data_IF_714599612181
#
_entry.id   IF_714599612181
#
_cell.length_a   1.000
_cell.length_b   1.000
_cell.length_c   1.000
_cell.angle_alpha   90.00
_cell.angle_beta   90.00
_cell.angle_gamma   90.00
#
_symmetry.space_group_name_H-M   'P 1'
#
loop_
_entity.id
_entity.type
_entity.pdbx_description
1 polymer ?
#
# COMPACT_ATOMS: atom_id res chain seq x y z
N UNK A 1 -4.79 18.18 22.29
CA UNK A 1 -5.66 16.82 21.42
C UNK A 1 -4.38 16.16 20.35
N UNK A 2 -3.97 15.14 21.11
CA UNK A 2 -3.24 14.34 20.34
C UNK A 2 -3.62 13.36 19.70
N UNK A 3 -3.84 13.86 18.21
CA UNK A 3 -4.12 13.37 16.88
C UNK A 3 -3.85 11.70 17.23
N UNK A 4 -4.00 10.71 17.06
CA UNK A 4 -3.28 9.03 17.35
C UNK A 4 -3.29 8.88 15.62
N UNK A 5 -2.04 9.24 15.18
CA UNK A 5 -1.64 8.95 13.91
C UNK A 5 -2.00 7.24 13.80
N UNK A 6 -3.15 7.03 13.28
CA UNK A 6 -3.60 5.43 13.15
C UNK A 6 -2.39 4.63 12.23
N UNK A 7 -1.29 5.08 11.60
CA UNK A 7 -0.17 4.40 11.43
C UNK A 7 0.47 4.45 12.49
N UNK A 8 0.96 4.88 13.53
CA UNK A 8 1.57 4.76 14.12
C UNK A 8 0.90 3.28 15.68
N UNK A 9 -0.65 3.10 15.45
CA UNK A 9 -1.35 2.35 16.27
C UNK A 9 -1.03 0.75 16.26
N UNK A 10 -1.48 0.51 14.25
CA UNK A 10 -1.05 -0.56 13.80
C UNK A 10 0.34 -1.27 13.81
N UNK A 11 0.18 -2.73 14.25
CA UNK A 11 1.14 -3.11 13.72
C UNK A 11 1.86 -3.33 12.42
N UNK A 12 2.54 -4.04 11.98
CA UNK A 12 3.57 -3.40 10.37
C UNK A 12 2.51 -4.75 10.16
N UNK A 13 2.87 -5.61 10.35
CA UNK A 13 1.63 -7.14 10.20
C UNK A 13 0.48 -6.60 9.38
N UNK A 14 -0.01 -5.99 10.22
CA UNK A 14 -1.75 -5.40 9.66
C UNK A 14 -1.76 -4.23 8.76
N UNK A 15 -0.69 -3.39 8.78
CA UNK A 15 -0.53 -2.59 7.54
C UNK A 15 -0.23 -3.48 6.46
N UNK A 16 1.02 -4.76 6.43
CA UNK A 16 1.31 -5.07 4.98
C UNK A 16 -0.32 -6.24 4.46
N UNK A 17 -1.02 -6.46 5.62
CA UNK A 17 -2.07 -7.26 5.11
C UNK A 17 -3.13 -6.88 4.46
N UNK A 18 -3.45 -5.17 4.91
CA UNK A 18 -4.19 -3.60 3.98
C UNK A 18 -3.42 -3.28 2.94
N UNK A 19 -2.20 -3.68 3.33
CA UNK A 19 -1.36 -3.24 1.43
C UNK A 19 -1.98 -4.68 0.52
N UNK A 20 -2.33 -5.41 0.94
CA UNK A 20 -2.32 -6.45 0.48
C UNK A 20 -3.64 -6.51 -0.89
N UNK A 21 -4.38 -6.32 0.46
CA UNK A 21 -5.78 -6.61 0.32
C UNK A 21 -5.94 -5.38 -0.96
N UNK A 22 -5.40 -3.99 -0.46
CA UNK A 22 -5.39 -3.09 -2.03
C UNK A 22 -4.95 -3.40 -3.25
N UNK A 23 -4.16 -4.08 -3.39
CA UNK A 23 -3.01 -4.25 -4.51
C UNK A 23 -3.51 -5.13 -5.09
N UNK A 24 -4.63 -6.46 -4.50
CA UNK A 24 -4.76 -7.64 -4.62
C UNK A 24 -6.52 -7.18 -5.82
N UNK A 25 -7.53 -5.90 -5.27
CA UNK A 25 -8.22 -5.95 -5.61
C UNK A 25 -8.48 -5.38 -6.78
N UNK A 26 -8.64 -5.75 -8.02
CA UNK A 26 -8.27 -5.04 -9.47
C UNK A 26 -9.99 -4.44 -9.64
N UNK A 27 -10.73 -2.60 -8.27
CA UNK A 27 -11.10 -2.68 -8.89
C UNK A 27 -11.08 -1.66 -9.71
N UNK A 28 -11.97 -1.73 -10.92
CA UNK A 28 -11.97 -1.71 -12.07
C UNK A 28 -12.38 0.05 -12.26
N UNK A 29 -11.81 0.35 -11.91
CA UNK A 29 -12.63 2.27 -11.90
C UNK A 29 -12.33 2.50 -13.28
N UNK A 30 -13.50 3.09 -14.14
CA UNK A 30 -13.89 3.46 -15.56
C UNK A 30 -12.43 4.69 -15.10
N UNK A 31 -11.89 5.03 -16.54
CA UNK A 31 -10.67 6.02 -17.05
C UNK A 31 -9.37 5.43 -16.08
N UNK A 32 -9.22 4.61 -16.08
CA UNK A 32 -7.87 4.42 -15.01
C UNK A 32 -6.60 4.46 -16.00
N UNK A 33 -6.66 4.66 -16.66
CA UNK A 33 -5.17 4.71 -18.68
C UNK A 33 -3.42 5.10 -17.72
N UNK A 34 -3.74 5.79 -16.32
CA UNK A 34 -2.63 6.47 -16.33
C UNK A 34 -2.12 6.45 -14.91
N UNK A 35 -2.89 5.52 -13.89
CA UNK A 35 -2.97 5.76 -12.46
C UNK A 35 -1.80 4.70 -11.89
N UNK A 36 -0.80 5.51 -10.90
CA UNK A 36 0.06 5.06 -10.31
C UNK A 36 0.25 3.72 -9.58
N UNK A 37 0.83 2.47 -9.90
CA UNK A 37 0.24 1.20 -9.11
C UNK A 37 0.00 1.24 -7.93
N UNK A 38 -0.79 0.76 -7.01
CA UNK A 38 -1.47 0.98 -5.61
C UNK A 38 -0.72 0.42 -5.01
N UNK A 39 0.43 -0.29 -5.02
CA UNK A 39 1.92 -0.51 -4.20
C UNK A 39 2.50 0.28 -4.57
N UNK A 40 2.97 1.04 -5.54
CA UNK A 40 3.88 2.32 -5.28
C UNK A 40 3.14 3.38 -5.04
N UNK A 41 2.06 3.69 -5.14
CA UNK A 41 1.25 4.71 -4.07
C UNK A 41 0.94 4.31 -2.35
N UNK A 42 1.33 3.34 -2.01
CA UNK A 42 1.12 2.80 -0.19
C UNK A 42 2.91 3.39 -0.13
N UNK A 43 3.84 2.88 -0.82
CA UNK A 43 5.19 3.55 -0.57
C UNK A 43 5.50 4.09 -0.45
N UNK A 44 4.72 5.57 -1.31
CA UNK A 44 5.13 7.03 -1.37
C UNK A 44 4.33 7.87 0.27
N UNK A 45 3.62 7.09 0.74
CA UNK A 45 2.85 7.78 1.76
C UNK A 45 3.76 8.24 3.14
N UNK A 46 4.55 7.78 3.66
CA UNK A 46 5.42 7.80 4.44
C UNK A 46 6.80 6.83 4.38
N UNK A 47 7.82 7.13 5.43
CA UNK A 47 8.88 6.03 5.48
C UNK A 47 8.74 4.90 5.78
N UNK A 48 7.60 4.82 7.20
CA UNK A 48 7.02 3.63 7.82
C UNK A 48 6.90 2.21 6.81
N UNK A 49 5.54 3.51 5.70
CA UNK A 49 4.96 2.49 4.76
C UNK A 49 5.61 2.07 3.66
N UNK A 50 6.52 2.85 3.14
CA UNK A 50 7.93 2.56 2.12
C UNK A 50 8.58 1.57 2.93
N UNK A 51 8.66 1.14 4.25
CA UNK A 51 9.22 -0.09 5.09
C UNK A 51 8.60 -1.57 4.49
N UNK A 52 7.57 -1.21 4.86
CA UNK A 52 6.50 -2.03 4.82
C UNK A 52 5.81 -2.81 3.54
N UNK A 53 5.70 -1.85 2.58
CA UNK A 53 5.75 -2.34 1.07
C UNK A 53 7.15 -3.27 0.59
N UNK A 54 8.35 -2.20 0.80
CA UNK A 54 9.09 -2.79 0.26
C UNK A 54 9.51 -4.62 1.15
N UNK A 55 9.46 -5.00 2.66
CA UNK A 55 9.54 -5.71 3.26
C UNK A 55 8.02 -7.17 3.07
N UNK A 56 6.96 -6.46 1.98
CA UNK A 56 6.42 -8.02 1.33
C UNK A 56 6.27 -8.10 0.13
N UNK A 57 7.04 -9.12 -0.17
CA UNK A 57 7.02 -9.27 -1.33
C UNK A 57 6.06 -9.64 -2.52
N UNK A 58 4.15 -9.97 -1.98
CA UNK A 58 3.34 -10.38 -2.64
C UNK A 58 3.00 -8.97 -3.48
N UNK A 59 3.41 -8.00 -2.88
CA UNK A 59 3.11 -6.50 -3.64
C UNK A 59 3.61 -6.02 -4.74
N UNK A 60 4.89 -6.76 -4.91
CA UNK A 60 5.45 -6.69 -6.26
C UNK A 60 5.48 -7.86 -7.06
N UNK A 61 5.03 -8.49 -7.42
CA UNK A 61 4.60 -10.04 -8.13
C UNK A 61 3.84 -9.52 -9.54
N UNK A 62 3.11 -8.86 -9.45
CA UNK A 62 2.47 -8.07 -10.99
C UNK A 62 2.77 -6.84 -10.95
N UNK A 63 3.77 -6.17 -11.49
CA UNK A 63 4.15 -4.69 -11.64
C UNK A 63 4.48 -5.41 -12.96
N UNK A 64 3.74 -3.96 -13.72
CA UNK A 64 4.10 -3.92 -15.21
C UNK A 64 4.51 -2.57 -15.14
N UNK A 65 5.75 -2.50 -16.56
CA UNK A 65 6.90 -1.34 -16.23
C UNK A 65 6.08 -0.78 -18.04
#
# INVERSE_FOLDING_TARGET
KKMLVIHRILPREIIGLIFSILCTEKIPIPHQQHMVPPQITVSHVCSKWREIALATPALWNDVKI
#
